data_IF_600698532583
#
_entry.id   IF_600698532583
#
_cell.length_a   1.000
_cell.length_b   1.000
_cell.length_c   1.000
_cell.angle_alpha   90.00
_cell.angle_beta   90.00
_cell.angle_gamma   90.00
#
_symmetry.space_group_name_H-M   'P 1'
#
loop_
_entity.id
_entity.type
_entity.pdbx_description
1 polymer ?
#
# COMPACT_ATOMS: atom_id res chain seq x y z
N UNK A 1 -0.90 14.13 -10.58
CA UNK A 1 -2.02 14.04 -9.73
C UNK A 1 -3.01 14.54 -9.23
N UNK A 2 -4.71 13.83 -8.92
CA UNK A 2 -5.56 14.37 -8.46
C UNK A 2 -6.25 13.92 -6.94
N UNK A 3 -7.31 14.21 -6.63
CA UNK A 3 -7.68 13.94 -5.40
C UNK A 3 -8.66 12.78 -5.98
N UNK A 4 -8.44 11.56 -5.18
CA UNK A 4 -9.29 10.44 -5.62
C UNK A 4 -9.94 10.26 -4.35
N UNK A 5 -11.54 9.37 -4.70
CA UNK A 5 -12.13 9.60 -3.61
C UNK A 5 -12.03 7.33 -3.58
N UNK A 6 -11.93 7.52 -2.17
CA UNK A 6 -12.02 5.74 -2.19
C UNK A 6 -13.29 4.81 -1.06
N UNK A 7 -13.68 4.30 -1.17
CA UNK A 7 -14.88 3.49 -0.77
C UNK A 7 -16.04 4.47 -0.47
N UNK A 8 -16.43 5.12 -1.67
CA UNK A 8 -17.88 5.67 -1.86
C UNK A 8 -17.11 7.15 -1.00
N UNK A 9 -15.95 7.97 -1.14
CA UNK A 9 -15.29 8.81 -0.47
C UNK A 9 -15.18 8.96 0.84
N UNK A 10 -15.69 8.06 1.62
CA UNK A 10 -15.24 7.96 3.06
C UNK A 10 -13.63 8.47 3.31
N UNK A 11 -12.64 7.58 2.26
CA UNK A 11 -11.75 8.39 2.12
C UNK A 11 -11.16 9.37 1.14
N UNK A 12 -10.14 10.08 1.16
CA UNK A 12 -9.33 11.07 -0.13
C UNK A 12 -8.01 10.75 0.28
N UNK A 13 -7.50 10.39 -1.43
CA UNK A 13 -6.34 11.31 -1.24
C UNK A 13 -5.59 11.36 -2.47
N UNK A 14 -4.68 11.92 -2.78
CA UNK A 14 -3.85 12.50 -4.10
C UNK A 14 -3.12 11.19 -4.90
N UNK A 15 -4.22 10.44 -6.23
CA UNK A 15 -3.50 9.86 -6.63
C UNK A 15 -2.88 10.37 -8.14
N UNK A 16 -1.48 9.82 -8.47
CA UNK A 16 -1.89 9.65 -10.35
C UNK A 16 -3.47 9.50 -10.68
N UNK A 17 -3.51 10.41 -12.10
CA UNK A 17 -5.09 11.01 -13.08
C UNK A 17 -5.14 9.66 -14.00
N UNK A 18 -4.37 8.65 -14.19
CA UNK A 18 -4.52 7.47 -15.24
C UNK A 18 -4.87 6.40 -14.51
N UNK A 19 -4.75 6.12 -13.48
CA UNK A 19 -5.02 4.72 -12.51
C UNK A 19 -6.65 3.89 -12.40
N UNK A 20 -6.86 2.88 -13.43
CA UNK A 20 -7.53 1.77 -13.83
C UNK A 20 -8.58 1.38 -12.49
N UNK A 21 -9.33 1.78 -11.57
CA UNK A 21 -9.98 0.98 -11.06
C UNK A 21 -10.03 -0.35 -11.25
N UNK A 22 -9.35 -1.70 -10.65
CA UNK A 22 -9.58 -2.99 -10.83
C UNK A 22 -11.68 -3.31 -10.57
N UNK A 23 -12.10 -3.28 -9.80
CA UNK A 23 -13.46 -3.07 -9.57
C UNK A 23 -14.30 -3.18 -10.80
N UNK A 24 -13.84 -2.52 -11.93
CA UNK A 24 -14.08 -2.24 -13.26
C UNK A 24 -14.34 -3.62 -13.87
N UNK A 25 -13.31 -4.01 -13.73
CA UNK A 25 -12.74 -5.25 -14.38
C UNK A 25 -12.83 -7.06 -13.89
N UNK A 26 -13.06 -6.61 -12.73
CA UNK A 26 -13.22 -7.67 -11.61
C UNK A 26 -13.99 -7.61 -10.75
N UNK A 27 -14.64 -8.11 -9.72
CA UNK A 27 -14.72 -8.45 -8.08
C UNK A 27 -13.77 -8.32 -7.03
N UNK A 28 -13.61 -7.28 -6.61
CA UNK A 28 -12.68 -6.75 -5.66
C UNK A 28 -13.16 -6.67 -3.80
N UNK A 29 -13.06 -7.39 -3.02
CA UNK A 29 -13.83 -7.52 -1.73
C UNK A 29 -13.91 -5.95 -1.11
N UNK A 30 -15.23 -5.82 -0.41
CA UNK A 30 -15.73 -4.25 -0.30
C UNK A 30 -14.51 -4.16 0.98
N UNK A 31 -13.64 -4.54 1.50
CA UNK A 31 -12.71 -4.00 2.31
C UNK A 31 -11.70 -3.47 1.57
N UNK A 32 -11.23 -3.38 0.29
CA UNK A 32 -10.14 -3.28 -0.25
C UNK A 32 -10.60 -2.27 -1.36
N UNK A 33 -9.68 -1.48 -2.18
CA UNK A 33 -9.54 -0.78 -3.49
C UNK A 33 -8.79 -0.83 -4.10
N UNK A 34 -8.70 -1.29 -5.35
CA UNK A 34 -7.07 -1.90 -6.09
C UNK A 34 -7.38 -0.68 -7.42
N UNK A 35 -5.83 -0.28 -7.70
CA UNK A 35 -6.02 0.77 -8.55
C UNK A 35 -4.56 0.23 -9.22
N UNK A 36 -4.73 -0.32 -10.82
CA UNK A 36 -3.79 -0.31 -11.61
C UNK A 36 -2.95 0.76 -12.57
N UNK A 37 -1.64 0.56 -12.52
CA UNK A 37 -1.04 1.58 -13.86
C UNK A 37 -1.41 1.20 -15.24
N UNK A 38 -2.07 2.04 -16.05
CA UNK A 38 -2.58 1.11 -17.39
C UNK A 38 -1.23 0.94 -18.14
N UNK A 39 0.13 1.12 -17.79
CA UNK A 39 1.39 1.32 -18.56
C UNK A 39 2.61 0.41 -17.77
N UNK A 40 1.90 -0.17 -16.75
CA UNK A 40 3.00 -0.79 -15.83
C UNK A 40 2.37 -1.90 -15.28
N UNK A 41 3.22 -2.91 -14.33
CA UNK A 41 2.54 -3.75 -13.24
C UNK A 41 2.35 -3.31 -12.14
N UNK A 42 2.69 -2.24 -12.01
CA UNK A 42 2.26 -1.71 -10.90
C UNK A 42 1.23 -1.03 -10.06
N UNK A 43 0.34 -1.67 -8.98
CA UNK A 43 -0.79 -1.57 -8.32
C UNK A 43 -0.37 -0.74 -6.68
N UNK A 44 -1.64 -0.66 -6.50
CA UNK A 44 -1.79 0.38 -5.50
C UNK A 44 -2.85 -0.30 -5.11
N UNK A 45 -2.82 -0.94 -3.84
CA UNK A 45 -3.97 -1.71 -3.24
C UNK A 45 -4.15 -0.63 -1.46
N UNK A 46 -5.04 -0.37 -1.70
CA UNK A 46 -6.11 -0.08 0.11
C UNK A 46 -7.05 -0.25 0.55
N UNK A 47 -6.60 -0.84 1.62
CA UNK A 47 -7.60 -2.08 2.02
C UNK A 47 -7.93 -2.24 4.28
N UNK A 48 -8.64 -2.39 4.31
CA UNK A 48 -9.40 -1.78 5.83
C UNK A 48 -9.16 -3.15 6.56
N UNK A 49 -8.29 -3.90 7.36
CA UNK A 49 -7.46 -5.02 7.84
C UNK A 49 -7.97 -4.58 9.61
N UNK A 50 -8.21 -5.58 10.31
CA UNK A 50 -7.88 -5.89 11.58
C UNK A 50 -7.10 -5.34 12.42
N UNK A 51 -7.02 -4.24 13.37
CA UNK A 51 -5.64 -3.99 14.02
C UNK A 51 -4.92 -5.26 14.63
N UNK A 52 -3.56 -5.41 14.08
CA UNK A 52 -2.78 -6.55 15.10
C UNK A 52 -2.07 -6.09 16.37
N UNK A 53 -1.93 -7.41 16.67
CA UNK A 53 -1.79 -6.92 17.99
C UNK A 53 -0.44 -6.56 18.55
N UNK A 54 0.60 -6.40 18.32
CA UNK A 54 1.91 -5.38 18.41
C UNK A 54 1.18 -3.97 18.63
N UNK A 55 1.63 -3.58 19.91
CA UNK A 55 1.58 -2.10 20.36
C UNK A 55 2.31 -1.24 19.70
N UNK A 56 3.82 -1.47 19.38
CA UNK A 56 4.65 -1.10 18.70
C UNK A 56 4.23 -0.56 17.32
N UNK A 57 3.93 0.90 16.45
CA UNK A 57 3.66 0.74 15.18
C UNK A 57 4.77 0.70 14.44
N UNK A 58 6.16 0.06 14.64
CA UNK A 58 7.05 -0.35 13.08
C UNK A 58 6.67 -1.60 13.16
N UNK A 59 6.28 -2.41 14.48
CA UNK A 59 6.40 -3.91 14.73
C UNK A 59 4.97 -3.88 13.73
N UNK A 60 4.42 -3.38 14.25
CA UNK A 60 2.77 -3.61 13.37
C UNK A 60 2.95 -3.74 11.94
N UNK A 61 3.72 -2.84 11.46
CA UNK A 61 4.20 -2.57 10.05
C UNK A 61 4.91 -3.33 9.40
N UNK A 62 5.72 -3.94 10.12
CA UNK A 62 6.57 -5.32 9.58
C UNK A 62 5.47 -6.50 10.40
N UNK A 63 4.68 -6.58 10.78
CA UNK A 63 3.96 -7.86 11.03
C UNK A 63 2.81 -7.86 9.84
N UNK A 64 2.25 -6.47 9.27
CA UNK A 64 1.42 -6.53 8.03
C UNK A 64 2.32 -6.76 6.91
N UNK A 65 3.43 -6.33 6.71
CA UNK A 65 4.55 -6.59 5.49
C UNK A 65 4.77 -8.35 5.49
N UNK A 66 5.21 -8.67 6.59
CA UNK A 66 5.48 -10.30 6.51
C UNK A 66 3.96 -10.97 6.59
N UNK A 67 2.70 -10.28 7.32
CA UNK A 67 1.78 -11.47 6.23
C UNK A 67 1.44 -11.47 4.92
N UNK A 68 1.15 -10.20 4.41
CA UNK A 68 1.51 -10.02 3.04
C UNK A 68 2.71 -11.27 2.11
N UNK A 69 3.51 -10.84 2.57
CA UNK A 69 4.91 -11.95 2.31
C UNK A 69 3.99 -13.09 2.06
N UNK A 70 3.48 -13.69 3.02
CA UNK A 70 3.18 -15.25 3.47
C UNK A 70 2.20 -15.34 2.15
N UNK A 71 0.99 -14.46 2.17
CA UNK A 71 0.42 -14.81 1.20
C UNK A 71 0.51 -14.36 -0.05
N UNK A 72 1.82 -14.20 -0.37
CA UNK A 72 2.62 -13.72 -1.85
C UNK A 72 3.46 -15.30 -1.60
N UNK A 73 3.22 -15.69 -0.84
CA UNK A 73 3.94 -17.52 -0.55
C UNK A 73 5.64 -16.89 -1.06
N UNK A 74 6.20 -15.55 -0.58
CA UNK A 74 7.48 -15.12 -1.02
C UNK A 74 8.56 -15.72 -0.93
N UNK A 75 9.28 -16.31 -1.29
CA UNK A 75 10.80 -17.11 -0.85
C UNK A 75 11.49 -16.39 0.30
N UNK A 76 11.38 -15.24 0.35
CA UNK A 76 12.01 -14.38 1.55
C UNK A 76 11.43 -12.52 0.91
N UNK A 77 11.51 -12.17 2.14
CA UNK A 77 11.32 -10.74 2.29
C UNK A 77 12.17 -10.00 3.14
N UNK A 78 12.69 -8.78 2.76
CA UNK A 78 13.58 -7.48 3.15
C UNK A 78 12.87 -6.28 3.76
N UNK A 79 12.89 -6.37 5.14
CA UNK A 79 12.41 -4.49 5.41
C UNK A 79 13.92 -4.12 5.04
N UNK A 80 13.71 -2.64 4.63
CA UNK A 80 14.42 -1.72 4.41
C UNK A 80 14.72 -0.53 5.63
N UNK A 81 13.39 0.20 5.06
CA UNK A 81 12.95 0.96 6.22
C UNK A 81 11.31 1.07 6.80
N UNK A 82 11.55 1.65 8.31
CA UNK A 82 10.55 1.92 8.43
C UNK A 82 10.35 3.39 9.58
N UNK A 83 9.43 4.19 8.83
CA UNK A 83 9.88 5.58 9.74
C UNK A 83 7.99 6.27 9.94
N UNK A 84 7.79 7.13 10.75
CA UNK A 84 6.67 7.61 10.99
C UNK A 84 6.60 8.47 10.83
N UNK A 85 5.91 9.14 10.21
CA UNK A 85 5.15 10.66 9.40
C UNK A 85 4.08 10.62 9.99
N UNK A 86 4.42 11.95 10.85
CA UNK A 86 3.09 12.33 11.60
C UNK A 86 2.06 13.38 10.86
N UNK A 87 0.56 13.06 11.03
CA UNK A 87 -0.22 13.68 10.56
C UNK A 87 -0.43 14.81 11.88
N UNK A 88 0.23 16.60 10.55
CA UNK A 88 -0.11 17.62 11.35
C UNK A 88 -1.22 18.67 10.88
N UNK A 89 -2.14 18.02 9.32
CA UNK A 89 -3.15 18.64 9.01
C UNK A 89 -4.11 18.80 10.00
N UNK A 90 -4.55 18.39 11.49
CA UNK A 90 -5.60 18.10 12.53
C UNK A 90 -6.94 17.69 11.31
N UNK A 91 -6.64 16.76 10.79
CA UNK A 91 -8.38 15.74 10.44
C UNK A 91 -8.42 14.65 10.96
N UNK A 92 -7.50 14.47 11.89
CA UNK A 92 -8.27 12.90 12.75
C UNK A 92 -7.65 11.94 12.04
N UNK A 93 -7.19 11.98 10.83
CA UNK A 93 -6.48 10.59 10.40
C UNK A 93 -5.37 10.29 11.28
N UNK A 94 -4.87 9.13 11.21
CA UNK A 94 -3.77 8.28 12.22
C UNK A 94 -2.21 8.86 11.35
N UNK A 95 -1.32 9.20 12.03
CA UNK A 95 -0.13 9.08 11.84
C UNK A 95 0.48 8.23 11.34
N UNK A 96 1.01 7.58 9.49
CA UNK A 96 1.40 7.08 8.42
C UNK A 96 2.65 6.50 9.04
N UNK A 97 2.89 4.58 9.19
CA UNK A 97 3.66 4.19 9.52
C UNK A 97 4.02 3.78 8.00
N UNK A 98 5.11 4.31 7.41
CA UNK A 98 5.75 4.07 6.39
C UNK A 98 6.80 2.79 6.00
N UNK A 99 6.89 1.96 5.74
CA UNK A 99 7.48 0.67 5.46
C UNK A 99 8.30 0.49 4.11
N UNK A 100 8.89 0.56 3.78
CA UNK A 100 9.99 0.23 2.82
C UNK A 100 10.25 -1.43 2.67
N UNK A 101 10.02 -2.15 1.71
CA UNK A 101 10.76 -3.57 1.48
C UNK A 101 10.88 -4.02 -0.08
N UNK A 102 10.94 -5.09 0.20
CA UNK A 102 11.24 -6.14 -1.26
C UNK A 102 10.57 -7.56 -0.92
N UNK A 103 10.14 -8.09 -1.99
CA UNK A 103 9.76 -9.44 -1.59
C UNK A 103 10.18 -10.32 -2.88
N UNK A 104 11.03 -11.29 -2.78
CA UNK A 104 10.82 -12.69 -3.76
C UNK A 104 10.02 -13.56 -4.15
N UNK A 105 9.32 -13.69 -5.03
CA UNK A 105 8.00 -14.01 -5.53
C UNK A 105 8.42 -15.16 -6.67
N UNK A 106 8.03 -16.15 -6.34
CA UNK A 106 8.07 -17.37 -7.64
C UNK A 106 6.81 -17.18 -8.33
N UNK A 107 6.64 -16.48 -9.20
CA UNK A 107 5.62 -16.91 -9.94
C UNK A 107 5.44 -18.67 -10.46
N UNK A 108 3.94 -18.92 -10.33
CA UNK A 108 3.58 -19.96 -11.08
C UNK A 108 4.51 -20.63 -12.74
N UNK A 109 5.17 -21.95 -12.42
CA UNK A 109 6.03 -22.16 -13.94
C UNK A 109 7.45 -21.73 -14.77
N UNK A 110 7.90 -20.70 -13.25
CA UNK A 110 9.14 -20.21 -13.64
C UNK A 110 10.49 -20.17 -12.28
N UNK A 111 11.03 -20.56 -12.86
CA UNK A 111 12.47 -20.96 -12.01
C UNK A 111 13.22 -19.85 -11.63
N UNK A 112 12.95 -18.55 -12.04
CA UNK A 112 13.44 -17.31 -11.73
C UNK A 112 12.21 -16.58 -10.91
N UNK A 113 12.88 -16.10 -9.48
CA UNK A 113 12.31 -15.64 -8.57
C UNK A 113 12.25 -13.77 -9.06
N UNK A 114 10.80 -13.36 -9.66
CA UNK A 114 10.62 -12.10 -9.15
C UNK A 114 10.68 -11.26 -8.17
N UNK A 115 10.83 -10.14 -8.16
CA UNK A 115 11.89 -9.08 -7.18
C UNK A 115 10.17 -8.08 -7.39
N UNK A 116 9.84 -7.66 -6.58
CA UNK A 116 8.46 -7.05 -5.96
C UNK A 116 8.80 -6.30 -5.31
N UNK A 117 9.66 -4.40 -5.35
CA UNK A 117 9.40 -3.51 -4.36
C UNK A 117 8.08 -3.15 -3.49
N UNK A 118 7.86 -3.09 -2.47
CA UNK A 118 6.64 -2.47 -1.75
C UNK A 118 6.89 -1.67 -0.90
N UNK A 119 6.34 -0.81 -1.24
CA UNK A 119 6.14 0.76 -0.31
C UNK A 119 4.19 0.07 0.45
N UNK A 120 4.94 0.26 1.58
CA UNK A 120 3.27 0.27 2.73
C UNK A 120 3.18 1.48 3.15
N UNK A 121 1.93 1.92 3.52
CA UNK A 121 1.65 2.87 4.89
C UNK A 121 0.53 2.23 5.39
N UNK A 122 0.90 2.16 7.17
CA UNK A 122 -0.44 1.59 7.60
C UNK A 122 -0.60 3.02 8.66
N UNK A 123 -2.00 3.24 8.80
CA UNK A 123 -2.65 4.00 9.85
C UNK A 123 -3.50 3.37 10.62
N UNK A 124 -3.10 3.88 11.92
CA UNK A 124 -3.43 2.81 13.11
C UNK A 124 -5.11 3.56 13.86
N UNK A 125 -6.19 3.04 13.65
CA UNK A 125 -7.30 3.34 14.18
C UNK A 125 -7.84 2.79 15.59
N UNK A 126 -6.87 2.91 16.44
CA UNK A 126 -7.21 2.30 17.61
C UNK A 126 -7.89 1.98 18.28
N UNK A 127 -9.10 3.51 18.57
CA UNK A 127 -10.31 3.38 18.67
C UNK A 127 -11.43 2.30 18.36
N UNK A 128 -11.38 1.80 16.90
CA UNK A 128 -11.56 1.17 16.02
C UNK A 128 -11.39 -0.19 15.66
N UNK A 129 -10.32 -0.31 16.57
CA UNK A 129 -9.73 -2.18 16.19
C UNK A 129 -9.15 -2.05 14.93
N UNK A 130 -9.21 -1.05 13.93
CA UNK A 130 -8.60 -1.16 12.17
C UNK A 130 -7.27 -0.47 12.33
N UNK A 131 -6.58 -1.25 11.75
CA UNK A 131 -5.48 -0.97 10.72
C UNK A 131 -5.85 -0.22 9.28
N UNK A 132 -5.95 0.39 8.74
CA UNK A 132 -5.54 0.87 7.25
C UNK A 132 -4.64 0.77 6.70
N UNK A 133 -4.52 -0.36 5.58
CA UNK A 133 -3.34 -0.25 4.63
C UNK A 133 -3.04 0.12 3.25
N UNK A 134 -1.98 0.69 3.08
CA UNK A 134 -2.14 1.26 2.15
C UNK A 134 -0.67 0.20 1.08
N UNK A 135 -0.51 -0.07 0.04
CA UNK A 135 0.50 -0.97 -0.38
C UNK A 135 0.25 -0.50 -1.80
N UNK A 136 1.51 0.09 -2.25
CA UNK A 136 1.96 0.36 -3.73
C UNK A 136 3.38 -0.81 -3.83
N UNK A 137 2.52 -1.88 -4.70
CA UNK A 137 3.18 -2.97 -5.59
C UNK A 137 3.84 -2.56 -6.88
N UNK A 138 5.40 -2.78 -6.94
CA UNK A 138 6.19 -2.32 -7.98
C UNK A 138 7.25 -2.92 -8.17
N UNK A 139 6.63 -4.24 -8.91
CA UNK A 139 8.02 -4.89 -10.15
C UNK A 139 8.78 -4.76 -10.38
N UNK A 140 10.55 -5.42 -10.12
CA UNK A 140 11.32 -4.60 -10.35
C UNK A 140 11.66 -5.68 -11.17
N UNK A 141 11.97 -5.67 -12.62
CA UNK A 141 12.16 -6.49 -13.63
C UNK A 141 13.98 -6.59 -13.37
N UNK A 142 14.95 -7.62 -13.94
CA UNK A 142 15.79 -7.09 -13.81
C UNK A 142 16.70 -6.87 -14.75
N UNK A 143 15.68 -7.18 -16.24
CA UNK A 143 16.64 -7.11 -17.67
C UNK A 143 16.82 -5.95 -18.31
N UNK A 144 16.00 -4.54 -18.01
CA UNK A 144 16.41 -3.63 -18.79
C UNK A 144 16.56 -2.21 -18.34
N UNK A 145 16.52 -2.17 -17.07
CA UNK A 145 16.78 -0.62 -16.22
C UNK A 145 15.86 0.12 -15.61
N UNK A 146 14.67 0.02 -16.50
CA UNK A 146 12.96 0.96 -16.40
C UNK A 146 12.66 0.48 -15.28
N UNK A 147 13.02 -0.31 -14.53
CA UNK A 147 12.19 -0.99 -12.65
C UNK A 147 13.17 0.08 -11.93
N UNK A 148 14.35 1.07 -12.25
CA UNK A 148 14.71 1.96 -11.52
C UNK A 148 14.09 3.09 -11.52
N UNK A 149 13.56 3.69 -12.64
CA UNK A 149 13.01 4.78 -13.07
C UNK A 149 11.72 4.47 -12.43
N UNK A 150 10.88 3.63 -12.90
CA UNK A 150 9.43 3.01 -12.10
C UNK A 150 9.86 3.05 -10.80
N UNK A 151 10.38 2.59 -9.89
CA UNK A 151 10.69 2.39 -8.82
C UNK A 151 10.21 4.13 -7.59
N UNK A 152 11.77 4.79 -8.61
CA UNK A 152 11.65 6.43 -8.08
C UNK A 152 10.27 6.94 -8.48
N UNK A 153 10.07 7.07 -9.44
CA UNK A 153 8.71 7.69 -9.72
C UNK A 153 7.49 7.24 -8.79
N UNK A 154 7.42 6.41 -8.66
CA UNK A 154 6.29 5.24 -8.06
C UNK A 154 6.11 5.57 -6.77
N UNK A 155 7.62 6.28 -6.03
CA UNK A 155 7.90 6.09 -4.40
C UNK A 155 7.74 7.35 -4.34
N UNK A 156 7.66 8.51 -5.23
CA UNK A 156 7.50 9.71 -5.16
C UNK A 156 5.21 9.73 -5.08
N UNK A 157 4.88 9.30 -6.01
CA UNK A 157 3.84 9.06 -5.72
C UNK A 157 3.21 8.60 -4.64
N UNK A 158 4.16 7.40 -4.09
CA UNK A 158 3.56 6.58 -2.95
C UNK A 158 3.61 7.72 -1.72
N UNK A 159 4.78 8.65 -1.53
CA UNK A 159 5.20 9.68 -0.65
C UNK A 159 3.90 10.85 -0.51
N UNK A 160 3.43 11.12 -1.63
CA UNK A 160 2.10 12.27 -2.08
C UNK A 160 0.34 11.56 -1.77
N UNK A 161 0.77 10.25 -1.81
CA UNK A 161 -0.72 9.83 -1.91
C UNK A 161 -0.57 9.71 -0.32
N UNK A 162 0.23 8.68 0.17
CA UNK A 162 0.46 8.14 2.27
C UNK A 162 0.17 9.61 2.58
N UNK A 163 0.87 10.96 2.25
CA UNK A 163 0.90 11.95 3.20
C UNK A 163 -0.53 13.01 2.72
N UNK A 164 -1.62 12.45 1.50
CA UNK A 164 -2.24 13.30 1.61
C UNK A 164 -4.04 12.30 1.87
N UNK A 165 -3.63 11.07 2.03
CA UNK A 165 -4.63 10.55 2.46
C UNK A 165 -5.03 11.43 4.12
N UNK A 166 -6.82 11.12 3.49
CA UNK A 166 -7.47 11.85 4.65
C UNK A 166 -8.53 10.64 5.00
N UNK A 167 -9.03 10.43 6.00
CA UNK A 167 -10.54 10.17 6.08
C UNK A 167 -11.21 11.02 6.25
N UNK A 168 -12.40 10.74 5.99
CA UNK A 168 -13.26 12.02 5.75
C UNK A 168 -14.32 11.58 6.21
N UNK A 169 -14.94 10.48 6.58
CA UNK A 169 -15.57 9.75 7.20
C UNK A 169 -15.85 8.25 8.02
N UNK A 170 -15.32 8.55 9.17
CA UNK A 170 -14.90 7.67 10.27
C UNK A 170 -16.19 6.35 10.60
N UNK A 171 -17.26 6.73 9.75
CA UNK A 171 -18.18 5.47 10.12
C UNK A 171 -18.05 4.51 9.42
N UNK A 172 -17.04 4.82 8.18
CA UNK A 172 -16.53 3.66 7.46
C UNK A 172 -15.83 2.01 8.51
N UNK A 173 -15.49 2.70 9.38
CA UNK A 173 -15.11 1.51 10.47
C UNK A 173 -16.28 1.70 11.35
N UNK A 174 -17.08 1.80 11.61
CA UNK A 174 -18.75 1.60 12.68
C UNK A 174 -18.61 0.15 12.69
#
# INVERSE_FOLDING_TARGET
MSLKELFGGAITALAPTNLIDASEIRQVPDTQEVLLYPDSDVSIIVEVLERVQPSDYREAAKFHFGSLAHDNSAADSTVLSVDIVPNDRGDGTPDAIILDGSQHVQKFNRTTLDTVHILMAVYRLVQKNVDLVVTFNIPVGAEDGSGLETLQRTRTQFEQFSRSLRIVDFSLFA
#
